data_IF_584104173274
#
_entry.id   IF_584104173274
#
_cell.length_a   1.000
_cell.length_b   1.000
_cell.length_c   1.000
_cell.angle_alpha   90.00
_cell.angle_beta   90.00
_cell.angle_gamma   90.00
#
_symmetry.space_group_name_H-M   'P 1'
#
loop_
_entity.id
_entity.type
_entity.pdbx_description
1 polymer ?
#
# COMPACT_ATOMS: atom_id res chain seq x y z
N UNK A 1 10.68 -5.99 -36.12
CA UNK A 1 9.55 -6.49 -35.88
C UNK A 1 9.22 -6.77 -34.49
N UNK A 2 8.26 -5.94 -33.68
CA UNK A 2 7.69 -5.92 -32.23
C UNK A 2 6.91 -6.43 -32.00
N UNK A 3 6.65 -7.33 -31.46
CA UNK A 3 6.11 -8.51 -30.91
C UNK A 3 4.91 -8.10 -29.54
N UNK A 4 4.19 -7.24 -29.52
CA UNK A 4 3.03 -6.72 -28.28
C UNK A 4 2.78 -7.61 -27.35
N UNK A 5 3.21 -8.43 -26.67
CA UNK A 5 2.24 -9.26 -25.89
C UNK A 5 1.49 -8.89 -24.82
N UNK A 6 0.10 -8.61 -25.43
CA UNK A 6 -0.53 -7.99 -24.20
C UNK A 6 -1.31 -9.22 -23.58
N UNK A 7 -0.83 -9.24 -22.29
CA UNK A 7 -1.29 -9.98 -21.20
C UNK A 7 -2.90 -9.68 -21.30
N UNK A 8 -3.41 -10.92 -21.50
CA UNK A 8 -5.39 -10.78 -20.85
C UNK A 8 -5.49 -10.24 -19.75
N UNK A 9 -6.16 -9.29 -19.53
CA UNK A 9 -6.43 -8.78 -18.07
C UNK A 9 -7.59 -9.69 -17.35
N UNK A 10 -6.62 -9.92 -16.20
CA UNK A 10 -7.42 -10.85 -15.19
C UNK A 10 -8.80 -11.15 -14.89
N UNK A 11 -9.27 -12.17 -14.94
CA UNK A 11 -10.59 -12.68 -14.73
C UNK A 11 -11.08 -11.13 -13.38
N UNK A 12 -12.57 -10.75 -13.91
CA UNK A 12 -13.41 -10.00 -12.74
C UNK A 12 -13.22 -10.70 -11.69
N UNK A 13 -13.58 -10.27 -10.67
CA UNK A 13 -13.58 -10.75 -9.13
C UNK A 13 -15.24 -10.23 -8.64
N UNK A 14 -15.62 -11.40 -8.10
CA UNK A 14 -17.33 -10.82 -7.66
C UNK A 14 -17.37 -9.53 -6.86
N UNK A 15 -18.03 -8.73 -7.10
CA UNK A 15 -18.50 -7.68 -6.83
C UNK A 15 -19.85 -7.86 -5.52
N UNK A 16 -19.30 -7.28 -3.99
CA UNK A 16 -20.30 -7.36 -2.97
C UNK A 16 -20.19 -6.12 -2.83
N UNK A 17 -21.63 -5.48 -1.96
CA UNK A 17 -21.45 -4.16 -1.13
C UNK A 17 -20.87 -4.03 0.01
N UNK A 18 -20.18 -2.93 0.19
CA UNK A 18 -18.73 -2.35 0.45
C UNK A 18 -17.02 -3.15 0.36
N UNK A 19 -17.36 -3.54 -0.56
CA UNK A 19 -15.55 -3.44 -1.67
C UNK A 19 -15.17 -2.32 -1.73
N UNK A 20 -15.93 -1.53 -2.89
CA UNK A 20 -15.60 -0.33 -2.89
C UNK A 20 -15.19 0.65 -2.11
N UNK A 21 -15.85 0.70 -0.62
CA UNK A 21 -15.14 1.34 0.68
C UNK A 21 -13.75 0.83 0.91
N UNK A 22 -13.96 -0.73 1.04
CA UNK A 22 -12.51 -1.26 1.65
C UNK A 22 -11.58 -1.32 0.57
N UNK A 23 -11.71 -1.45 -0.88
CA UNK A 23 -11.00 -0.55 -2.02
C UNK A 23 -10.13 0.49 -1.83
N UNK A 24 -11.26 1.58 -1.34
CA UNK A 24 -10.95 3.09 -1.36
C UNK A 24 -10.23 2.87 0.00
N UNK A 25 -10.14 2.47 0.85
CA UNK A 25 -9.46 2.58 2.34
C UNK A 25 -7.93 1.69 2.00
N UNK A 26 -7.83 0.89 1.37
CA UNK A 26 -6.68 -0.02 0.74
C UNK A 26 -5.75 0.94 -0.06
N UNK A 27 -6.14 1.91 -1.25
CA UNK A 27 -6.30 2.18 -1.97
C UNK A 27 -5.39 3.73 -1.26
N UNK A 28 -5.90 4.30 -0.50
CA UNK A 28 -5.54 5.51 0.26
C UNK A 28 -4.21 5.16 1.50
N UNK A 29 -4.48 4.21 1.96
CA UNK A 29 -3.84 3.63 3.24
C UNK A 29 -2.08 3.67 3.08
N UNK A 30 -1.58 3.07 1.90
CA UNK A 30 -0.50 3.31 1.45
C UNK A 30 0.15 4.20 1.38
N UNK A 31 -0.47 5.54 0.45
CA UNK A 31 -0.02 6.88 -0.20
C UNK A 31 0.37 7.46 1.49
N UNK A 32 -0.93 7.19 2.16
CA UNK A 32 -1.12 7.79 3.68
C UNK A 32 0.34 7.60 4.70
N UNK A 33 0.21 6.10 4.66
CA UNK A 33 1.51 5.98 5.77
C UNK A 33 3.16 6.27 4.86
N UNK A 34 3.35 6.54 3.75
CA UNK A 34 4.19 7.20 3.38
C UNK A 34 4.52 8.87 3.33
N UNK A 35 2.98 9.21 3.15
CA UNK A 35 2.97 10.95 3.63
C UNK A 35 3.05 10.91 5.22
N UNK A 36 2.87 10.41 5.94
CA UNK A 36 2.98 10.18 7.80
C UNK A 36 4.54 9.77 8.19
N UNK A 37 5.01 8.96 7.69
CA UNK A 37 6.47 8.53 7.46
C UNK A 37 7.71 9.82 6.92
N UNK A 38 7.51 10.35 5.98
CA UNK A 38 8.06 11.59 5.52
C UNK A 38 7.63 12.89 6.40
N UNK A 39 6.58 12.59 7.11
CA UNK A 39 6.12 13.85 8.05
C UNK A 39 6.85 13.78 9.71
N UNK A 40 7.07 12.73 9.87
CA UNK A 40 8.15 11.89 11.48
C UNK A 40 9.59 11.87 11.03
N UNK A 41 10.12 12.10 9.69
CA UNK A 41 11.13 11.91 9.27
C UNK A 41 12.15 12.96 9.94
N UNK A 42 13.14 13.19 10.90
CA UNK A 42 14.05 14.77 11.52
C UNK A 42 14.90 15.07 10.41
N UNK A 43 15.26 14.34 8.92
CA UNK A 43 16.04 14.75 8.20
C UNK A 43 14.92 16.29 7.57
N UNK A 44 16.11 17.18 7.44
CA UNK A 44 15.63 18.28 6.02
C UNK A 44 15.49 18.03 5.04
N UNK A 45 14.13 17.59 4.17
CA UNK A 45 13.83 16.95 2.94
C UNK A 45 14.31 18.13 2.21
N UNK A 46 13.76 19.74 2.46
CA UNK A 46 13.33 20.56 1.38
C UNK A 46 12.58 20.02 0.41
N UNK A 47 12.48 20.72 -0.66
CA UNK A 47 11.55 20.76 -1.69
C UNK A 47 11.79 18.99 -2.18
N UNK A 48 12.44 18.30 -2.15
CA UNK A 48 12.23 17.08 -2.13
C UNK A 48 11.28 16.29 -1.60
N UNK A 49 11.13 16.89 0.13
CA UNK A 49 9.53 16.23 0.98
C UNK A 49 8.80 16.74 0.18
N UNK A 50 8.32 18.17 0.00
CA UNK A 50 7.20 18.53 -0.58
C UNK A 50 6.98 18.05 -1.93
N UNK A 51 7.80 17.38 -2.92
CA UNK A 51 7.66 17.29 -4.09
C UNK A 51 7.15 15.46 -3.38
N UNK A 52 7.60 14.67 -2.55
CA UNK A 52 7.12 13.64 -2.54
C UNK A 52 6.24 13.50 -1.66
N UNK A 53 5.85 14.37 -0.91
CA UNK A 53 4.15 14.45 -0.08
C UNK A 53 3.40 14.72 -1.64
N UNK A 54 3.63 15.80 -2.10
CA UNK A 54 2.66 16.06 -3.70
C UNK A 54 2.21 14.79 -4.11
N UNK A 55 3.73 13.78 -4.29
CA UNK A 55 2.91 12.30 -5.17
C UNK A 55 2.70 11.74 -4.89
N UNK A 56 2.29 11.45 -2.88
CA UNK A 56 1.76 10.98 -2.35
C UNK A 56 0.43 10.96 -2.24
N UNK A 57 0.05 12.22 -2.51
CA UNK A 57 -1.52 12.75 -2.92
C UNK A 57 -1.95 12.30 -3.90
N UNK A 58 -1.13 12.85 -4.95
CA UNK A 58 -1.38 12.21 -6.59
C UNK A 58 -1.54 10.63 -6.57
N UNK A 59 -0.75 10.08 -5.71
CA UNK A 59 -0.97 8.35 -6.04
C UNK A 59 -2.17 7.75 -5.24
N UNK A 60 -2.62 8.65 -3.90
CA UNK A 60 -3.47 8.48 -3.74
C UNK A 60 -4.75 8.39 -3.98
N UNK A 61 -5.14 9.51 -4.93
CA UNK A 61 -6.34 9.95 -5.79
C UNK A 61 -6.34 9.08 -6.90
N UNK A 62 -4.81 9.11 -7.71
CA UNK A 62 -5.32 8.28 -8.74
C UNK A 62 -5.74 6.70 -8.41
N UNK A 63 -5.17 5.90 -7.39
CA UNK A 63 -5.51 4.63 -6.87
C UNK A 63 -6.87 4.71 -5.66
N UNK A 64 -7.14 5.89 -5.69
CA UNK A 64 -8.95 5.93 -5.18
C UNK A 64 -9.72 6.01 -6.26
N UNK A 65 -9.29 6.43 -7.12
CA UNK A 65 -10.52 6.46 -8.67
C UNK A 65 -10.24 5.34 -9.17
N UNK A 66 -9.30 4.74 -9.84
CA UNK A 66 -9.57 3.28 -9.85
C UNK A 66 -10.02 2.73 -9.26
N UNK A 67 -9.68 2.57 -7.53
CA UNK A 67 -10.51 1.43 -6.63
C UNK A 67 -11.63 1.90 -6.59
N UNK A 68 -12.27 2.94 -6.74
CA UNK A 68 -13.79 2.66 -7.62
C UNK A 68 -14.47 2.96 -8.38
N UNK A 69 -13.86 3.57 -9.80
CA UNK A 69 -13.96 2.95 -11.12
C UNK A 69 -13.90 1.52 -11.78
N UNK A 70 -12.38 1.25 -11.20
CA UNK A 70 -12.64 0.08 -11.99
C UNK A 70 -12.64 -1.41 -10.53
N UNK A 71 -13.63 -1.17 -9.61
CA UNK A 71 -13.66 -2.03 -8.80
C UNK A 71 -13.99 -3.62 -8.61
N UNK A 72 -13.72 -3.82 -9.92
CA UNK A 72 -14.18 -5.52 -10.29
C UNK A 72 -12.42 -5.73 -10.80
N UNK A 73 -11.67 -4.78 -11.04
CA UNK A 73 -10.52 -5.34 -11.63
C UNK A 73 -9.54 -4.48 -10.10
N UNK A 74 -9.78 -4.31 -8.82
CA UNK A 74 -8.80 -3.81 -7.97
C UNK A 74 -8.59 -4.90 -7.56
N UNK A 75 -7.34 -5.18 -6.84
CA UNK A 75 -6.92 -6.05 -6.19
C UNK A 75 -6.24 -5.61 -5.04
N UNK A 76 -6.62 -5.92 -3.91
CA UNK A 76 -6.21 -5.64 -2.72
C UNK A 76 -4.34 -5.41 -2.38
N UNK A 77 -4.09 -4.03 -2.39
CA UNK A 77 -2.48 -4.43 -1.97
C UNK A 77 -2.04 -4.86 -0.47
N UNK A 78 -3.11 -4.38 0.51
CA UNK A 78 -2.91 -4.46 1.59
C UNK A 78 -2.27 -5.99 1.60
N UNK A 79 -3.16 -6.86 1.13
CA UNK A 79 -3.00 -8.28 1.21
C UNK A 79 -1.51 -8.95 0.57
N UNK A 80 -0.77 -7.99 -0.19
CA UNK A 80 0.41 -8.59 -0.75
C UNK A 80 1.33 -8.29 0.01
N UNK A 81 1.16 -7.07 1.12
CA UNK A 81 2.11 -6.69 1.82
C UNK A 81 1.86 -7.26 3.50
N UNK A 82 0.77 -6.78 3.72
CA UNK A 82 0.14 -7.68 4.94
C UNK A 82 1.00 -8.76 5.49
N UNK A 83 1.29 -10.13 4.87
CA UNK A 83 2.20 -11.33 5.09
C UNK A 83 3.30 -11.17 5.42
N UNK A 84 4.14 -10.09 4.30
CA UNK A 84 5.68 -9.58 5.04
C UNK A 84 5.64 -8.78 6.49
N UNK A 85 4.85 -8.19 6.39
CA UNK A 85 4.96 -6.82 7.78
C UNK A 85 4.62 -8.11 8.58
N UNK A 86 3.41 -8.79 8.67
CA UNK A 86 3.30 -9.84 9.93
C UNK A 86 4.71 -10.46 9.91
N UNK A 87 5.40 -11.42 8.94
CA UNK A 87 6.57 -12.17 9.15
C UNK A 87 7.69 -11.35 10.14
N UNK A 88 7.48 -10.04 9.85
CA UNK A 88 8.62 -9.07 10.50
C UNK A 88 8.62 -8.95 12.00
N UNK A 89 7.14 -8.77 11.95
CA UNK A 89 6.78 -8.33 13.49
C UNK A 89 6.48 -9.72 14.02
N UNK A 90 6.08 -10.91 13.88
CA UNK A 90 6.25 -12.31 14.13
C UNK A 90 8.23 -12.21 14.47
N UNK A 91 9.25 -12.04 14.00
CA UNK A 91 10.10 -12.16 13.84
C UNK A 91 10.78 -11.30 15.09
N UNK A 92 10.52 -10.03 14.94
CA UNK A 92 10.73 -8.55 16.03
C UNK A 92 10.52 -8.87 17.39
N UNK A 93 9.37 -10.02 17.27
CA UNK A 93 8.42 -10.06 18.62
C UNK A 93 9.46 -11.29 19.31
N UNK A 94 9.34 -12.64 18.63
CA UNK A 94 10.55 -13.23 18.82
C UNK A 94 12.01 -13.37 19.59
N UNK A 95 12.08 -11.85 18.91
CA UNK A 95 13.74 -11.62 19.25
C UNK A 95 13.51 -11.36 20.78
N UNK A 96 12.56 -10.03 20.53
CA UNK A 96 12.16 -9.53 21.98
C UNK A 96 11.88 -10.23 23.41
N UNK A 97 11.57 -11.47 23.25
CA UNK A 97 10.85 -12.52 23.88
C UNK A 97 11.89 -12.96 24.22
N UNK A 98 13.08 -13.73 23.26
CA UNK A 98 14.58 -14.26 23.48
C UNK A 98 14.88 -13.17 24.43
N UNK A 99 15.36 -12.07 24.02
CA UNK A 99 16.34 -10.69 25.19
C UNK A 99 15.65 -11.22 26.09
N UNK A 100 14.50 -11.13 26.36
CA UNK A 100 13.91 -10.80 28.05
C UNK A 100 14.06 -12.65 28.77
N UNK A 101 13.70 -13.40 27.81
CA UNK A 101 14.23 -14.81 28.89
C UNK A 101 15.83 -14.71 29.21
N UNK A 102 16.53 -14.64 28.52
CA UNK A 102 18.06 -14.25 28.59
C UNK A 102 18.73 -13.04 29.33
N UNK A 103 18.15 -12.43 29.97
CA UNK A 103 17.43 -11.37 30.73
C UNK A 103 17.56 -12.29 32.40
#
# INVERSE_FOLDING_TARGET
MWVIFARAPPPDVHVWPGRRALALVDAVAWPAVWAAWLLVLSVPLGLAGQCALAWCGVAAVRRAVRAVGENHRYHFTTWRWGRWILLALAFGYALKLAAFLSA
#
